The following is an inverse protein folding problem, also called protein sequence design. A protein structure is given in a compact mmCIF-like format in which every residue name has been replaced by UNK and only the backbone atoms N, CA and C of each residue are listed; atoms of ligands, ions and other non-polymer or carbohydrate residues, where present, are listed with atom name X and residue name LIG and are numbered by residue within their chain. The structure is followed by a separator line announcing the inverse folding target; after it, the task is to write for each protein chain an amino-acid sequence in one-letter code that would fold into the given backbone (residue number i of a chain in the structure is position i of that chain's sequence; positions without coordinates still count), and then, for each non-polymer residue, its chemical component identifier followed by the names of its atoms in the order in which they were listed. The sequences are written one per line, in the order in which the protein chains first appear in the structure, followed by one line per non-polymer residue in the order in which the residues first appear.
data_IF_874647440413
#
_entry.id   IF_874647440413
#
_cell.length_a   1.000
_cell.length_b   1.000
_cell.length_c   1.000
_cell.angle_alpha   90.00
_cell.angle_beta   90.00
_cell.angle_gamma   90.00
#
_symmetry.space_group_name_H-M   'P 1'
#
loop_
_entity.id
_entity.type
_entity.pdbx_description
1 polymer ?
#
# COMPACT_ATOMS: atom_id res chain seq x y z
N UNK A 1 -27.69 -21.04 -17.69
CA UNK A 1 -27.60 -19.37 -18.68
C UNK A 1 -26.95 -19.65 -19.47
N UNK A 2 -26.27 -21.19 -20.22
CA UNK A 2 -25.87 -21.66 -21.16
C UNK A 2 -25.89 -22.61 -21.91
N UNK A 3 -26.06 -23.14 -22.84
CA UNK A 3 -26.01 -24.68 -23.59
C UNK A 3 -24.36 -24.92 -24.06
N UNK A 4 -24.17 -26.37 -23.72
CA UNK A 4 -22.98 -27.03 -24.74
C UNK A 4 -23.28 -26.69 -26.08
N UNK A 5 -22.53 -26.80 -27.26
CA UNK A 5 -22.75 -26.92 -28.28
C UNK A 5 -22.46 -27.68 -28.83
N UNK A 6 -22.17 -28.96 -30.07
CA UNK A 6 -21.57 -29.59 -30.77
C UNK A 6 -19.91 -29.12 -31.14
N UNK A 7 -19.96 -27.76 -31.75
CA UNK A 7 -18.29 -27.05 -31.67
C UNK A 7 -17.70 -27.40 -30.86
N UNK A 8 -16.40 -28.18 -31.27
CA UNK A 8 -15.32 -28.38 -30.44
C UNK A 8 -14.20 -28.36 -30.77
N UNK A 9 -12.90 -27.57 -30.03
CA UNK A 9 -11.49 -27.73 -30.17
C UNK A 9 -10.51 -28.25 -29.47
N UNK A 10 -9.45 -29.05 -30.03
CA UNK A 10 -8.17 -28.97 -29.06
C UNK A 10 -6.99 -28.16 -28.58
N UNK A 11 -7.08 -27.43 -27.63
CA UNK A 11 -6.11 -26.47 -27.19
C UNK A 11 -4.80 -26.96 -26.92
N UNK A 12 -3.70 -26.21 -27.32
CA UNK A 12 -2.84 -26.27 -26.67
C UNK A 12 -2.07 -27.59 -25.55
N UNK A 13 -2.90 -27.57 -24.90
CA UNK A 13 -3.17 -28.38 -23.98
C UNK A 13 -3.21 -29.98 -24.02
N UNK A 14 -4.19 -30.18 -25.41
CA UNK A 14 -4.71 -31.37 -26.10
C UNK A 14 -5.77 -31.68 -25.04
N UNK A 15 -6.17 -30.66 -24.86
CA UNK A 15 -8.02 -31.13 -24.38
C UNK A 15 -9.01 -30.28 -25.21
N UNK A 16 -10.21 -31.09 -24.81
CA UNK A 16 -10.98 -30.87 -25.79
C UNK A 16 -12.25 -29.84 -24.99
N UNK A 17 -12.00 -29.08 -25.93
CA UNK A 17 -13.14 -28.07 -25.13
C UNK A 17 -14.52 -27.77 -26.29
N UNK A 18 -15.54 -27.44 -25.49
CA UNK A 18 -16.36 -27.60 -26.16
C UNK A 18 -16.63 -25.84 -26.40
N UNK A 19 -17.85 -24.89 -26.99
CA UNK A 19 -18.20 -23.82 -27.62
C UNK A 19 -19.72 -23.57 -26.76
N UNK A 20 -19.80 -22.68 -25.96
CA UNK A 20 -20.97 -22.37 -25.25
C UNK A 20 -21.55 -20.98 -25.94
N UNK A 21 -23.35 -21.60 -25.78
CA UNK A 21 -24.52 -20.49 -26.38
C UNK A 21 -24.91 -20.24 -25.40
N UNK A 22 -25.43 -19.15 -25.16
CA UNK A 22 -26.45 -18.20 -24.02
C UNK A 22 -27.93 -19.06 -24.37
N UNK A 23 -28.25 -19.02 -23.09
CA UNK A 23 -29.80 -19.74 -23.56
C UNK A 23 -31.00 -18.66 -23.36
N UNK A 24 -30.26 -17.50 -22.63
CA UNK A 24 -31.20 -16.30 -22.36
C UNK A 24 -30.26 -14.84 -22.72
N UNK A 25 -30.89 -13.60 -22.84
CA UNK A 25 -30.45 -12.32 -22.64
C UNK A 25 -29.50 -12.63 -21.39
N UNK A 26 -28.13 -11.87 -21.27
CA UNK A 26 -27.48 -11.77 -19.80
C UNK A 26 -26.35 -10.22 -19.50
N UNK A 27 -27.47 -9.48 -19.79
CA UNK A 27 -27.62 -7.81 -20.18
C UNK A 27 -26.17 -7.48 -19.13
N UNK A 28 -25.88 -7.89 -18.05
CA UNK A 28 -24.50 -7.37 -16.96
C UNK A 28 -23.15 -7.82 -18.16
N UNK A 29 -22.98 -8.63 -19.13
CA UNK A 29 -22.40 -8.87 -19.98
C UNK A 29 -22.51 -8.45 -21.53
N UNK A 30 -23.65 -7.55 -21.65
CA UNK A 30 -24.21 -7.19 -23.27
C UNK A 30 -24.57 -8.62 -23.94
N UNK A 31 -24.57 -9.61 -23.17
CA UNK A 31 -24.90 -11.03 -24.33
C UNK A 31 -26.26 -11.33 -24.52
N UNK A 32 -26.83 -11.44 -26.05
CA UNK A 32 -27.68 -11.64 -26.27
C UNK A 32 -28.25 -13.41 -26.12
N UNK A 33 -29.21 -13.79 -26.42
CA UNK A 33 -29.83 -14.70 -25.86
C UNK A 33 -29.42 -15.47 -27.67
N UNK A 34 -28.77 -16.97 -27.45
CA UNK A 34 -28.17 -17.11 -28.78
C UNK A 34 -26.55 -17.41 -29.59
N UNK A 35 -26.19 -15.70 -28.52
CA UNK A 35 -24.94 -15.54 -28.93
C UNK A 35 -24.23 -16.64 -28.15
N UNK A 36 -22.39 -16.87 -29.20
CA UNK A 36 -22.08 -17.88 -29.03
C UNK A 36 -20.64 -17.34 -27.65
N UNK A 37 -20.18 -18.26 -26.42
CA UNK A 37 -19.57 -17.88 -25.44
C UNK A 37 -18.26 -18.27 -25.93
N UNK A 38 -17.09 -18.28 -25.13
CA UNK A 38 -16.05 -19.58 -25.01
C UNK A 38 -15.94 -20.70 -24.92
N UNK A 39 -15.22 -21.28 -24.48
CA UNK A 39 -15.06 -22.88 -24.11
C UNK A 39 -14.79 -23.18 -23.08
N UNK A 40 -15.44 -24.50 -22.57
CA UNK A 40 -15.36 -25.11 -21.53
C UNK A 40 -15.26 -26.86 -21.81
N UNK A 41 -14.16 -27.36 -21.04
CA UNK A 41 -14.03 -28.50 -20.95
C UNK A 41 -15.46 -29.53 -20.42
N UNK A 42 -15.78 -28.92 -19.42
CA UNK A 42 -17.00 -29.89 -19.08
C UNK A 42 -17.92 -29.03 -17.84
N UNK A 43 -19.18 -29.00 -18.19
CA UNK A 43 -20.16 -28.24 -17.28
C UNK A 43 -19.68 -27.64 -15.71
N UNK A 44 -19.06 -28.51 -15.15
CA UNK A 44 -18.22 -28.11 -13.56
C UNK A 44 -17.37 -26.96 -13.81
N UNK A 45 -17.08 -26.34 -15.03
CA UNK A 45 -16.17 -25.31 -15.54
C UNK A 45 -16.91 -24.15 -15.24
N UNK A 46 -18.11 -24.37 -15.82
CA UNK A 46 -18.81 -22.92 -15.55
C UNK A 46 -20.42 -23.14 -14.47
N UNK A 47 -20.17 -22.21 -13.53
CA UNK A 47 -21.38 -22.79 -12.44
C UNK A 47 -22.12 -21.65 -12.17
N UNK A 48 -22.99 -21.85 -11.24
CA UNK A 48 -23.97 -20.80 -10.60
C UNK A 48 -23.93 -19.17 -11.06
N UNK A 49 -23.84 -19.13 -12.56
CA UNK A 49 -24.12 -17.86 -12.84
C UNK A 49 -23.44 -17.07 -13.61
N UNK A 50 -21.74 -17.63 -13.28
CA UNK A 50 -20.47 -17.08 -14.47
C UNK A 50 -20.83 -17.33 -15.75
N UNK A 51 -20.01 -16.58 -16.51
CA UNK A 51 -19.69 -16.66 -18.15
C UNK A 51 -18.68 -16.62 -18.34
N UNK A 52 -18.28 -17.60 -19.49
CA UNK A 52 -17.28 -17.23 -20.36
C UNK A 52 -17.33 -16.64 -22.03
N UNK A 53 -17.02 -15.65 -22.42
CA UNK A 53 -16.72 -15.04 -23.70
C UNK A 53 -15.87 -15.44 -24.44
N UNK A 54 -15.90 -14.81 -25.58
CA UNK A 54 -15.32 -14.29 -26.60
C UNK A 54 -14.53 -15.62 -27.26
N UNK A 55 -13.10 -16.04 -27.20
CA UNK A 55 -12.40 -17.28 -27.27
C UNK A 55 -11.63 -17.83 -26.26
N UNK A 56 -12.30 -17.21 -24.91
CA UNK A 56 -11.21 -17.75 -23.83
C UNK A 56 -12.01 -19.55 -23.29
N UNK A 57 -10.59 -19.72 -22.39
CA UNK A 57 -11.35 -21.33 -22.25
C UNK A 57 -10.90 -21.69 -21.07
N UNK A 58 -11.97 -22.79 -20.44
CA UNK A 58 -11.79 -22.75 -19.04
C UNK A 58 -11.87 -24.31 -18.90
N UNK A 59 -10.86 -24.87 -18.32
CA UNK A 59 -10.61 -26.58 -18.38
C UNK A 59 -9.92 -27.21 -17.16
N UNK A 60 -9.64 -28.09 -17.40
CA UNK A 60 -8.90 -29.28 -15.74
C UNK A 60 -10.32 -28.72 -14.63
N UNK A 61 -9.66 -28.73 -13.53
CA UNK A 61 -10.83 -28.50 -12.24
C UNK A 61 -11.01 -27.03 -12.29
N UNK A 62 -10.80 -26.21 -12.74
CA UNK A 62 -11.04 -24.74 -12.61
C UNK A 62 -12.61 -24.72 -12.76
N UNK A 63 -12.81 -23.32 -12.29
CA UNK A 63 -14.22 -23.02 -12.06
C UNK A 63 -14.71 -21.87 -11.69
N UNK A 64 -15.14 -21.28 -12.33
CA UNK A 64 -16.13 -20.16 -12.99
C UNK A 64 -17.49 -19.72 -12.64
N UNK A 65 -17.88 -18.91 -11.62
CA UNK A 65 -19.12 -18.86 -10.85
C UNK A 65 -19.44 -17.88 -10.58
N UNK A 66 -20.64 -17.48 -9.89
CA UNK A 66 -20.91 -16.65 -9.67
C UNK A 66 -21.54 -15.43 -10.67
N UNK A 67 -21.03 -13.99 -10.47
CA UNK A 67 -21.19 -13.17 -11.81
C UNK A 67 -19.78 -12.85 -12.11
N UNK A 68 -18.28 -13.96 -11.81
CA UNK A 68 -17.57 -13.47 -12.45
C UNK A 68 -17.65 -13.91 -14.16
N UNK A 69 -16.67 -13.38 -15.14
CA UNK A 69 -16.54 -13.36 -16.21
C UNK A 69 -15.12 -13.63 -16.90
N UNK A 70 -14.77 -14.49 -17.78
CA UNK A 70 -13.81 -14.90 -18.50
C UNK A 70 -13.52 -14.56 -20.13
N UNK A 71 -13.08 -13.86 -20.42
CA UNK A 71 -13.54 -13.21 -21.87
C UNK A 71 -12.54 -13.19 -22.56
N UNK A 72 -12.38 -12.65 -23.63
CA UNK A 72 -11.21 -12.39 -25.20
C UNK A 72 -10.71 -13.94 -25.55
N UNK A 73 -9.31 -13.90 -25.34
CA UNK A 73 -8.41 -15.11 -25.33
C UNK A 73 -7.90 -15.68 -23.90
N UNK A 74 -8.75 -15.09 -22.60
CA UNK A 74 -8.02 -15.66 -21.43
C UNK A 74 -8.14 -17.05 -21.16
N UNK A 75 -7.06 -17.39 -20.38
CA UNK A 75 -6.99 -19.14 -20.03
C UNK A 75 -7.37 -19.41 -18.93
N UNK A 76 -8.26 -19.70 -18.18
CA UNK A 76 -8.30 -20.44 -16.69
C UNK A 76 -8.47 -21.83 -16.51
N UNK A 77 -6.99 -22.60 -15.83
CA UNK A 77 -7.00 -24.16 -15.70
C UNK A 77 -6.85 -24.35 -14.32
N UNK A 78 -5.98 -25.86 -14.26
CA UNK A 78 -5.95 -26.04 -13.04
C UNK A 78 -6.92 -26.80 -12.16
N UNK A 79 -6.68 -25.75 -10.79
CA UNK A 79 -7.90 -25.98 -9.98
C UNK A 79 -7.74 -24.65 -9.79
N UNK A 80 -7.75 -23.46 -10.33
CA UNK A 80 -8.27 -22.29 -9.96
C UNK A 80 -9.40 -21.91 -10.04
N UNK A 81 -9.95 -20.67 -9.14
CA UNK A 81 -11.53 -20.31 -9.24
C UNK A 81 -11.74 -19.33 -9.11
N UNK A 82 -12.47 -18.56 -10.56
CA UNK A 82 -13.06 -17.26 -10.78
C UNK A 82 -14.40 -17.07 -10.16
N UNK A 83 -14.38 -16.05 -8.97
CA UNK A 83 -16.23 -15.94 -8.35
C UNK A 83 -16.16 -14.24 -7.88
N UNK A 84 -17.37 -14.15 -6.97
CA UNK A 84 -17.73 -12.68 -6.80
C UNK A 84 -18.30 -12.10 -7.81
N UNK A 85 -17.51 -10.89 -8.62
CA UNK A 85 -17.74 -10.01 -9.71
C UNK A 85 -16.67 -10.08 -10.73
N UNK A 86 -15.51 -10.83 -10.45
CA UNK A 86 -14.02 -10.80 -10.76
C UNK A 86 -14.20 -11.39 -12.53
N UNK A 87 -12.93 -10.45 -13.13
CA UNK A 87 -12.81 -10.42 -14.49
C UNK A 87 -11.39 -10.97 -14.65
N UNK A 88 -11.44 -12.29 -15.82
CA UNK A 88 -10.07 -12.35 -16.50
C UNK A 88 -10.45 -12.24 -18.05
N UNK A 89 -9.71 -11.22 -18.26
CA UNK A 89 -9.91 -11.34 -20.29
C UNK A 89 -8.78 -10.70 -21.23
N UNK A 90 -8.84 -10.29 -21.69
CA UNK A 90 -7.33 -10.65 -22.96
C UNK A 90 -6.59 -11.67 -23.20
N UNK A 91 -5.77 -11.76 -22.56
CA UNK A 91 -4.30 -12.83 -22.54
C UNK A 91 -3.84 -13.68 -21.34
N UNK A 92 -4.83 -12.91 -20.31
CA UNK A 92 -4.46 -13.44 -19.05
C UNK A 92 -4.46 -14.71 -18.89
N UNK A 93 -3.96 -15.40 -17.85
CA UNK A 93 -3.34 -16.91 -17.68
C UNK A 93 -4.47 -17.41 -15.67
N UNK A 94 -4.80 -17.72 -15.51
CA UNK A 94 -5.44 -17.92 -14.01
C UNK A 94 -5.00 -19.50 -13.82
N UNK A 95 -4.05 -19.96 -13.38
CA UNK A 95 -4.08 -21.80 -13.33
C UNK A 95 -3.40 -22.28 -11.66
N UNK A 96 -3.30 -23.29 -11.53
CA UNK A 96 -2.70 -24.18 -10.04
C UNK A 96 -4.41 -23.92 -9.12
N UNK A 97 -3.66 -23.49 -8.26
CA UNK A 97 -4.76 -22.72 -6.82
C UNK A 97 -5.70 -21.88 -7.03
N UNK A 98 -5.09 -20.76 -7.63
CA UNK A 98 -5.11 -19.35 -7.52
C UNK A 98 -6.48 -19.06 -7.71
N UNK A 99 -6.61 -18.12 -7.03
CA UNK A 99 -8.15 -17.50 -6.36
C UNK A 99 -8.30 -15.73 -7.27
N UNK A 100 -9.34 -15.69 -7.65
CA UNK A 100 -9.81 -14.14 -8.06
C UNK A 100 -11.25 -14.50 -8.27
N UNK A 101 -11.73 -13.39 -7.01
CA UNK A 101 -12.63 -13.21 -6.56
C UNK A 101 -13.27 -11.42 -6.02
N UNK A 102 -14.25 -11.57 -5.81
CA UNK A 102 -14.59 -9.89 -5.20
C UNK A 102 -14.71 -9.51 -6.55
N UNK A 103 -13.94 -7.80 -6.84
CA UNK A 103 -13.83 -6.80 -8.11
C UNK A 103 -12.47 -7.18 -8.80
N UNK A 104 -11.97 -8.40 -8.17
CA UNK A 104 -10.49 -8.05 -8.88
C UNK A 104 -10.77 -8.50 -10.50
N UNK A 105 -9.51 -7.86 -10.89
CA UNK A 105 -9.51 -7.66 -12.60
C UNK A 105 -8.14 -8.54 -12.78
N UNK A 106 -7.89 -9.20 -13.96
CA UNK A 106 -6.87 -10.06 -14.43
C UNK A 106 -6.41 -9.52 -16.01
N UNK A 107 -5.93 -8.93 -16.55
CA UNK A 107 -6.38 -8.75 -18.17
C UNK A 107 -4.65 -8.50 -18.90
N UNK A 108 -4.62 -8.08 -19.74
CA UNK A 108 -3.06 -7.91 -20.99
C UNK A 108 -2.10 -9.38 -20.67
N UNK A 109 -1.59 -9.56 -20.96
CA UNK A 109 -0.69 -11.26 -20.83
C UNK A 109 -0.33 -11.24 -19.26
N UNK A 110 -1.10 -10.78 -18.01
CA UNK A 110 -0.65 -11.43 -16.82
C UNK A 110 -1.12 -12.58 -16.49
N UNK A 111 0.03 -13.52 -15.58
CA UNK A 111 -0.15 -14.87 -15.18
C UNK A 111 -0.17 -14.56 -13.60
N UNK A 112 -1.81 -15.57 -12.92
CA UNK A 112 -1.70 -15.57 -11.45
C UNK A 112 -2.06 -17.03 -11.20
N UNK A 113 -0.63 -17.72 -10.50
CA UNK A 113 -1.03 -19.00 -10.31
C UNK A 113 -0.18 -19.64 -8.93
N UNK A 114 0.21 -20.57 -8.52
CA UNK A 114 -0.17 -21.21 -7.45
C UNK A 114 -1.30 -21.02 -6.60
N UNK A 115 -1.08 -21.22 -5.36
CA UNK A 115 -2.13 -20.39 -4.29
C UNK A 115 -2.67 -19.30 -4.17
N UNK A 116 -1.97 -18.06 -5.58
CA UNK A 116 -1.57 -16.78 -5.00
C UNK A 116 -3.27 -16.33 -5.35
N UNK A 117 -3.87 -15.39 -4.89
CA UNK A 117 -4.71 -14.40 -4.60
C UNK A 117 -5.01 -13.35 -4.60
N UNK A 118 -6.38 -13.27 -5.64
CA UNK A 118 -6.78 -11.19 -5.65
C UNK A 118 -7.57 -11.08 -5.46
N UNK A 119 -8.22 -9.88 -5.09
CA UNK A 119 -9.48 -9.86 -4.35
C UNK A 119 -9.66 -8.24 -3.87
N UNK A 120 -10.79 -8.06 -3.78
CA UNK A 120 -11.11 -6.39 -3.93
C UNK A 120 -11.12 -5.72 -4.95
N UNK A 121 -10.82 -4.17 -5.50
CA UNK A 121 -10.89 -3.82 -6.49
C UNK A 121 -9.61 -4.18 -7.49
N UNK A 122 -8.73 -5.28 -6.75
CA UNK A 122 -7.59 -5.34 -7.13
C UNK A 122 -7.30 -5.51 -9.05
N UNK A 123 -6.35 -4.44 -9.49
CA UNK A 123 -5.98 -4.94 -11.19
C UNK A 123 -4.22 -5.40 -10.88
N UNK A 124 -4.49 -6.72 -11.78
CA UNK A 124 -3.28 -7.68 -12.32
C UNK A 124 -3.13 -7.25 -13.78
N UNK A 125 -2.41 -6.32 -14.68
CA UNK A 125 -2.09 -6.60 -16.06
C UNK A 125 -0.79 -6.58 -16.62
N UNK A 126 -0.78 -6.08 -17.88
CA UNK A 126 0.42 -6.19 -18.49
C UNK A 126 1.25 -7.36 -18.72
N UNK A 127 2.50 -7.52 -18.49
CA UNK A 127 2.55 -9.32 -18.22
C UNK A 127 3.24 -9.09 -16.70
N UNK A 128 2.75 -9.01 -15.60
CA UNK A 128 2.51 -9.32 -14.49
C UNK A 128 2.23 -10.96 -14.08
N UNK A 129 3.24 -11.24 -13.17
CA UNK A 129 3.66 -12.98 -12.60
C UNK A 129 3.17 -12.80 -11.24
N UNK A 130 2.09 -13.49 -10.69
CA UNK A 130 1.73 -13.68 -9.58
C UNK A 130 1.82 -15.24 -9.03
N UNK A 131 2.50 -15.40 -8.41
CA UNK A 131 2.65 -16.73 -7.90
C UNK A 131 3.02 -17.27 -6.63
N UNK A 132 2.66 -18.56 -5.88
CA UNK A 132 3.06 -19.44 -4.46
C UNK A 132 1.95 -18.75 -4.12
N UNK A 133 1.98 -18.18 -2.68
CA UNK A 133 1.52 -17.83 -1.97
C UNK A 133 1.02 -16.50 -1.71
N UNK A 134 1.30 -15.52 -3.16
CA UNK A 134 0.89 -14.37 -3.39
C UNK A 134 -0.14 -13.79 -3.23
N UNK A 135 -0.51 -12.31 -2.56
CA UNK A 135 -1.58 -11.44 -2.29
C UNK A 135 -1.94 -10.47 -3.21
N UNK A 136 -2.76 -10.06 -3.68
CA UNK A 136 -3.26 -8.57 -4.13
C UNK A 136 -4.51 -8.68 -3.87
N UNK A 137 -4.51 -6.97 -3.25
CA UNK A 137 -6.46 -6.76 -2.69
C UNK A 137 -6.19 -5.58 -2.43
N UNK A 138 -7.47 -5.00 -1.87
CA UNK A 138 -7.90 -3.94 -1.97
C UNK A 138 -8.19 -3.33 -3.35
N UNK A 139 -7.59 -1.86 -3.66
CA UNK A 139 -7.26 -0.79 -4.84
C UNK A 139 -6.04 -1.58 -5.42
N UNK A 140 -5.28 -2.60 -5.38
CA UNK A 140 -3.68 -2.75 -5.33
C UNK A 140 -3.52 -2.59 -7.25
N UNK A 141 -2.26 -1.73 -7.80
CA UNK A 141 -2.42 -2.25 -9.03
C UNK A 141 -0.71 -2.93 -9.25
N UNK A 142 -1.27 -4.66 -9.81
CA UNK A 142 0.45 -4.82 -10.07
C UNK A 142 0.46 -5.07 -11.66
N UNK A 143 1.50 -4.46 -12.23
CA UNK A 143 1.60 -4.46 -13.78
C UNK A 143 2.88 -3.93 -14.64
N UNK A 144 2.72 -3.73 -15.50
CA UNK A 144 4.44 -4.35 -16.63
C UNK A 144 4.94 -5.47 -16.35
N UNK A 145 6.24 -5.66 -16.26
CA UNK A 145 6.60 -6.89 -15.97
C UNK A 145 7.38 -6.76 -14.33
N UNK A 146 6.32 -6.67 -13.93
CA UNK A 146 6.25 -6.81 -12.03
C UNK A 146 6.27 -8.52 -11.27
N UNK A 147 6.78 -9.08 -10.47
CA UNK A 147 6.76 -10.07 -10.19
C UNK A 147 6.84 -10.40 -8.73
N UNK A 148 5.39 -10.94 -8.51
CA UNK A 148 5.31 -11.30 -6.97
C UNK A 148 5.62 -13.05 -6.63
N UNK A 149 6.06 -13.42 -5.21
CA UNK A 149 5.92 -14.76 -5.32
C UNK A 149 6.26 -14.89 -3.86
N UNK A 150 6.67 -16.02 -3.15
CA UNK A 150 6.42 -16.21 -1.63
C UNK A 150 4.70 -16.01 -1.14
N UNK A 151 5.29 -15.02 0.16
CA UNK A 151 4.21 -14.58 0.82
C UNK A 151 3.67 -13.05 0.34
N UNK A 152 4.07 -12.49 -0.35
CA UNK A 152 4.40 -10.95 -0.89
C UNK A 152 3.01 -10.47 -1.10
N UNK A 153 2.97 -9.39 -0.56
CA UNK A 153 1.62 -9.13 -0.56
C UNK A 153 1.79 -6.89 -1.09
N UNK A 154 0.83 -7.03 -2.08
CA UNK A 154 -0.18 -5.62 -2.22
C UNK A 154 -1.51 -5.12 -1.77
N UNK A 155 -1.61 -4.21 -1.01
CA UNK A 155 -2.51 -3.69 -0.90
C UNK A 155 -3.37 -2.52 -0.34
N UNK A 156 -4.17 -1.85 -0.16
CA UNK A 156 -4.81 -0.47 -0.34
C UNK A 156 -4.61 0.19 -2.11
N UNK A 157 -4.19 0.63 -1.99
CA UNK A 157 -3.49 1.41 -3.14
C UNK A 157 -2.45 1.92 -3.47
N UNK A 158 -1.44 0.21 -2.96
CA UNK A 158 -0.17 0.10 -3.28
C UNK A 158 0.04 -0.52 -4.94
N UNK A 159 1.20 0.55 -5.47
CA UNK A 159 1.70 0.05 -6.85
C UNK A 159 2.57 -0.73 -7.06
N UNK A 160 2.87 -1.68 -7.41
CA UNK A 160 4.07 -2.54 -7.82
C UNK A 160 4.50 -3.11 -10.00
N UNK A 161 5.24 -2.11 -10.23
CA UNK A 161 4.96 -1.81 -11.88
C UNK A 161 6.78 -1.97 -12.04
N UNK A 162 7.16 -1.80 -13.61
CA UNK A 162 8.37 -2.10 -14.25
C UNK A 162 8.93 -3.45 -14.47
N UNK A 163 10.51 -3.48 -13.61
CA UNK A 163 10.52 -5.14 -13.47
C UNK A 163 10.66 -4.81 -12.22
N UNK A 164 9.77 -4.74 -11.56
CA UNK A 164 9.76 -4.84 -9.69
C UNK A 164 9.58 -6.66 -9.40
N UNK A 165 11.00 -7.18 -8.23
CA UNK A 165 10.31 -8.65 -8.05
C UNK A 165 10.07 -8.48 -6.41
N UNK A 166 8.93 -8.58 -5.82
CA UNK A 166 8.72 -9.06 -4.58
C UNK A 166 8.43 -10.50 -4.12
N UNK A 167 9.25 -10.60 -3.22
CA UNK A 167 9.32 -11.92 -2.72
C UNK A 167 9.75 -12.52 -1.27
N UNK A 168 9.50 -13.25 -0.54
CA UNK A 168 9.27 -13.60 1.09
C UNK A 168 7.86 -13.50 1.40
N UNK A 169 8.00 -12.86 2.64
CA UNK A 169 7.13 -12.15 3.89
C UNK A 169 6.78 -10.43 3.40
N UNK A 170 7.21 -9.73 2.56
CA UNK A 170 6.96 -8.54 2.36
C UNK A 170 5.19 -8.22 1.87
N UNK A 171 5.28 -6.80 2.36
CA UNK A 171 4.01 -6.26 2.34
C UNK A 171 3.84 -4.82 1.71
N UNK A 172 3.61 -4.19 0.42
CA UNK A 172 3.25 -3.16 0.00
C UNK A 172 2.01 -2.37 0.30
N UNK A 173 1.38 -1.33 0.92
CA UNK A 173 0.62 -1.19 1.28
C UNK A 173 0.04 0.21 0.83
N UNK A 174 -1.13 0.94 1.46
CA UNK A 174 -1.51 2.40 1.10
C UNK A 174 -1.63 2.92 -0.28
N UNK A 175 -0.36 3.75 -0.30
CA UNK A 175 -0.03 4.37 -1.45
C UNK A 175 1.37 4.13 -2.05
N UNK A 176 1.98 3.22 -1.22
CA UNK A 176 3.70 2.52 -1.35
C UNK A 176 3.79 1.94 -3.24
N UNK A 177 4.62 2.60 -3.48
CA UNK A 177 5.15 1.92 -5.01
C UNK A 177 6.34 1.15 -4.55
N UNK A 178 6.52 0.29 -5.38
CA UNK A 178 7.65 -0.71 -6.16
C UNK A 178 8.01 -0.85 -7.64
N UNK A 179 9.30 0.10 -8.19
CA UNK A 179 9.30 0.08 -9.47
C UNK A 179 10.73 -0.28 -10.19
N UNK A 180 10.89 0.30 -10.99
CA UNK A 180 11.83 -0.41 -12.04
C UNK A 180 12.41 -1.55 -11.73
N UNK A 181 13.77 -1.76 -11.49
CA UNK A 181 13.94 -3.04 -11.18
C UNK A 181 14.25 -3.26 -9.48
N UNK A 182 13.44 -2.47 -9.07
CA UNK A 182 13.33 -3.01 -7.15
C UNK A 182 13.05 -3.74 -6.63
N UNK A 183 13.97 -4.74 -5.81
CA UNK A 183 14.15 -6.05 -5.33
C UNK A 183 13.19 -5.59 -3.71
N UNK A 184 12.25 -5.98 -3.52
CA UNK A 184 11.86 -6.12 -2.19
C UNK A 184 11.58 -7.68 -1.68
N UNK A 185 12.30 -8.06 -0.81
CA UNK A 185 12.30 -9.10 -0.17
C UNK A 185 12.31 -9.38 0.87
N UNK A 186 12.03 -10.63 1.73
CA UNK A 186 12.44 -11.27 2.92
C UNK A 186 10.83 -10.27 3.80
N UNK A 187 11.06 -10.02 5.40
CA UNK A 187 10.44 -9.67 6.42
C UNK A 187 10.09 -7.96 6.39
N UNK A 188 9.74 -7.56 5.14
CA UNK A 188 9.62 -5.92 4.40
C UNK A 188 8.10 -5.38 4.56
N UNK A 189 8.24 -4.26 5.02
CA UNK A 189 6.58 -3.68 4.99
C UNK A 189 6.84 -2.63 4.80
N UNK A 190 6.60 -1.70 3.56
CA UNK A 190 6.76 -0.68 2.71
C UNK A 190 5.28 0.08 2.66
N UNK A 191 4.66 1.37 3.30
CA UNK A 191 3.54 2.22 3.63
C UNK A 191 3.99 3.75 3.43
N UNK A 192 2.23 4.20 3.82
CA UNK A 192 2.64 5.41 3.35
C UNK A 192 2.97 6.25 1.97
N UNK A 193 3.48 7.02 1.58
CA UNK A 193 3.67 7.27 0.23
C UNK A 193 5.19 7.15 0.02
N UNK A 194 5.97 5.45 0.41
CA UNK A 194 7.42 5.58 0.26
C UNK A 194 7.52 4.86 -1.28
N UNK A 195 8.58 5.15 -1.85
CA UNK A 195 8.94 5.00 -3.48
C UNK A 195 9.81 4.05 -3.22
N UNK A 196 9.90 2.83 -3.47
CA UNK A 196 10.96 1.74 -4.09
C UNK A 196 11.13 1.54 -5.49
N UNK A 197 12.63 2.36 -5.94
CA UNK A 197 12.32 2.31 -7.32
C UNK A 197 14.18 2.18 -7.42
N UNK A 198 14.66 2.28 -9.34
CA UNK A 198 15.81 1.81 -9.44
C UNK A 198 16.45 0.40 -9.63
N UNK A 199 17.68 0.46 -8.92
CA UNK A 199 18.49 -1.06 -8.64
C UNK A 199 18.13 -1.13 -7.05
N UNK A 200 17.20 -0.63 -6.72
CA UNK A 200 17.18 -0.96 -4.70
C UNK A 200 16.98 -2.31 -4.30
N UNK A 201 17.72 -2.81 -3.34
CA UNK A 201 17.77 -4.25 -3.40
C UNK A 201 17.14 -4.27 -2.01
N UNK A 202 16.12 -4.40 -1.20
CA UNK A 202 15.57 -4.55 0.15
C UNK A 202 14.98 -5.02 0.58
N UNK A 203 15.54 -5.52 1.98
CA UNK A 203 15.23 -6.74 3.18
C UNK A 203 15.91 -7.51 3.34
N UNK A 204 17.42 -7.75 2.76
CA UNK A 204 18.62 -9.19 2.67
C UNK A 204 18.99 -8.28 4.31
N UNK A 205 18.21 -9.46 4.80
CA UNK A 205 19.32 -9.68 6.16
C UNK A 205 18.97 -8.86 7.37
N UNK A 206 17.57 -8.38 7.30
CA UNK A 206 16.80 -7.65 8.48
C UNK A 206 15.43 -8.56 8.61
N UNK A 207 15.13 -8.54 10.33
CA UNK A 207 14.14 -9.15 10.74
C UNK A 207 13.06 -9.27 10.54
N UNK A 208 12.87 -7.73 9.88
CA UNK A 208 11.99 -6.53 9.80
C UNK A 208 12.15 -5.15 9.21
N UNK A 209 11.62 -5.42 8.35
CA UNK A 209 12.38 -3.88 7.38
C UNK A 209 11.27 -3.20 7.50
N UNK A 210 11.26 -2.26 7.93
CA UNK A 210 9.69 -1.11 7.73
C UNK A 210 10.13 0.45 7.01
N UNK A 211 9.53 0.33 5.97
CA UNK A 211 10.37 1.55 5.05
C UNK A 211 8.68 2.43 4.79
N UNK A 212 8.56 4.03 5.70
CA UNK A 212 7.36 4.45 5.78
C UNK A 212 7.53 5.95 5.33
N UNK A 213 6.82 6.55 5.38
CA UNK A 213 5.93 7.90 5.13
C UNK A 213 6.25 8.08 3.20
N UNK A 214 7.43 9.34 3.15
CA UNK A 214 7.64 9.60 2.15
C UNK A 214 9.09 8.74 1.32
N UNK A 215 9.79 8.24 2.03
CA UNK A 215 11.07 7.43 1.69
C UNK A 215 11.06 7.39 0.02
N UNK A 216 12.43 7.52 0.27
CA UNK A 216 12.69 7.43 -1.75
C UNK A 216 14.07 6.47 -1.63
N UNK A 217 14.18 5.22 -2.16
CA UNK A 217 14.85 4.35 -1.75
C UNK A 217 15.29 3.86 -3.69
N UNK A 218 16.07 3.96 -4.01
CA UNK A 218 17.07 3.92 -5.27
C UNK A 218 17.99 3.02 -5.35
N UNK A 219 18.38 2.57 -4.37
CA UNK A 219 19.63 1.84 -4.29
C UNK A 219 20.04 0.97 -2.89
N UNK A 220 20.72 0.29 -2.63
CA UNK A 220 20.87 -0.19 -1.28
C UNK A 220 21.58 0.70 -0.21
N UNK A 221 22.31 1.68 -0.64
CA UNK A 221 22.96 2.56 -0.04
C UNK A 221 21.72 3.65 0.68
N UNK A 222 20.65 3.03 0.05
CA UNK A 222 19.50 4.69 0.21
C UNK A 222 18.93 4.14 1.65
N UNK A 223 18.43 2.93 1.70
CA UNK A 223 18.56 2.20 2.87
C UNK A 223 19.52 2.19 4.07
N UNK A 224 20.02 1.83 3.77
CA UNK A 224 21.47 2.08 4.80
C UNK A 224 21.49 3.79 5.60
N UNK A 225 21.37 4.85 4.85
CA UNK A 225 21.55 6.22 4.55
C UNK A 225 20.26 6.62 5.55
N UNK A 226 19.05 5.45 5.65
CA UNK A 226 18.12 6.21 6.54
C UNK A 226 17.87 4.87 7.36
N UNK A 227 18.67 5.45 8.68
CA UNK A 227 19.18 4.41 10.13
C UNK A 227 17.63 4.93 10.97
N UNK A 228 17.54 3.88 11.48
CA UNK A 228 16.18 3.82 12.76
C UNK A 228 16.33 4.86 13.09
N UNK A 229 15.75 5.80 13.62
CA UNK A 229 16.14 6.48 14.59
C UNK A 229 15.43 6.24 16.11
N UNK A 230 15.85 5.84 16.74
CA UNK A 230 15.41 4.69 17.94
C UNK A 230 14.91 5.75 18.88
N UNK A 231 13.54 5.21 19.53
CA UNK A 231 12.95 6.10 20.55
C UNK A 231 12.06 7.61 19.95
N UNK A 232 10.65 7.81 19.74
CA UNK A 232 10.16 9.24 19.47
C UNK A 232 9.47 9.71 20.96
N UNK A 233 9.54 8.50 22.06
CA UNK A 233 8.82 8.50 23.08
C UNK A 233 9.65 10.10 23.96
N UNK A 234 10.78 10.52 24.15
CA UNK A 234 11.20 10.67 24.30
C UNK A 234 11.18 12.82 23.95
N UNK A 235 10.98 12.34 22.66
CA UNK A 235 9.86 13.76 22.20
C UNK A 235 8.62 13.96 22.37
N UNK A 236 8.10 12.70 22.26
CA UNK A 236 6.53 12.70 22.78
C UNK A 236 6.32 13.72 24.41
N UNK A 237 6.97 12.80 25.45
CA UNK A 237 6.98 13.64 26.29
C UNK A 237 7.30 14.59 26.66
N UNK A 238 8.63 15.54 25.72
CA UNK A 238 8.93 16.54 25.80
C UNK A 238 7.98 17.61 25.27
N UNK A 239 6.90 17.17 24.01
CA UNK A 239 5.94 17.51 24.18
C UNK A 239 4.79 18.11 24.56
N UNK A 240 4.31 16.71 25.37
CA UNK A 240 3.47 16.67 26.51
C UNK A 240 3.70 17.74 27.17
N UNK A 241 5.04 17.65 27.79
CA UNK A 241 5.67 18.66 28.69
C UNK A 241 5.09 19.88 28.17
N UNK A 242 5.78 20.18 27.72
CA UNK A 242 5.27 22.07 27.05
C UNK A 242 4.11 22.21 26.73
N UNK A 243 2.90 21.58 26.19
CA UNK A 243 1.63 21.59 26.05
C UNK A 243 1.18 21.57 27.72
N UNK A 244 1.68 21.08 29.00
CA UNK A 244 1.13 21.35 30.06
C UNK A 244 1.88 22.81 30.78
N UNK A 245 2.78 22.99 30.44
CA UNK A 245 3.54 24.38 31.21
C UNK A 245 3.05 25.38 30.32
N UNK A 246 2.36 25.14 29.65
CA UNK A 246 1.50 26.24 28.60
C UNK A 246 -0.25 26.31 28.34
N UNK A 247 -0.32 25.65 29.80
CA UNK A 247 -1.71 25.99 30.28
C UNK A 247 -2.81 25.65 29.01
N UNK A 248 -2.41 24.66 27.66
CA UNK A 248 -3.16 23.79 26.96
C UNK A 248 -3.13 25.05 25.60
N UNK A 249 -2.57 25.77 25.29
CA UNK A 249 -2.41 26.96 24.45
C UNK A 249 -1.17 26.25 23.37
N UNK A 250 -0.68 24.99 23.50
CA UNK A 250 -0.30 23.82 22.70
C UNK A 250 -0.68 22.43 22.19
N UNK A 251 -1.54 22.72 21.36
CA UNK A 251 -2.70 21.19 21.21
C UNK A 251 -1.54 20.35 19.94
N UNK A 252 -0.98 19.50 21.26
CA UNK A 252 -0.31 18.10 19.96
C UNK A 252 -1.23 16.90 19.99
N UNK A 253 -1.13 16.68 18.30
CA UNK A 253 -2.03 15.27 17.86
C UNK A 253 -0.92 14.58 17.19
N UNK A 254 -0.74 13.39 18.11
CA UNK A 254 0.36 12.41 17.95
C UNK A 254 -0.60 11.38 16.82
N UNK A 255 -0.27 11.48 15.81
CA UNK A 255 -0.98 10.28 14.78
C UNK A 255 -0.01 8.77 14.81
N UNK A 256 -1.05 8.14 15.42
CA UNK A 256 0.02 6.72 15.40
C UNK A 256 0.64 6.04 14.01
N UNK A 257 -0.69 6.40 12.70
CA UNK A 257 -0.11 6.19 11.10
C UNK A 257 0.95 7.10 10.93
N UNK A 258 2.40 6.69 10.64
CA UNK A 258 3.21 7.47 9.94
C UNK A 258 3.88 8.56 10.89
N UNK A 259 3.93 8.23 11.82
CA UNK A 259 4.65 9.25 12.82
C UNK A 259 4.42 10.34 12.68
N UNK A 260 3.22 11.22 12.41
CA UNK A 260 2.93 12.36 12.13
C UNK A 260 2.78 13.16 13.22
N UNK A 261 3.68 13.73 13.55
CA UNK A 261 3.36 15.18 14.80
C UNK A 261 3.09 16.21 14.63
N UNK A 262 1.45 16.00 14.26
CA UNK A 262 0.74 17.28 13.96
C UNK A 262 0.72 18.56 15.34
N UNK A 263 1.39 19.80 15.44
CA UNK A 263 1.76 20.51 16.69
C UNK A 263 0.68 21.72 16.00
N UNK A 264 -0.25 21.82 16.63
CA UNK A 264 -0.78 23.24 16.34
C UNK A 264 -0.80 24.00 17.37
N UNK A 265 -0.30 25.35 17.31
CA UNK A 265 -0.20 26.10 17.89
C UNK A 265 -0.67 27.58 17.69
N UNK A 266 -1.31 27.85 18.62
CA UNK A 266 -1.76 29.29 18.60
C UNK A 266 -1.09 30.47 19.00
N UNK A 267 0.19 30.32 18.35
CA UNK A 267 1.50 31.24 18.94
C UNK A 267 2.14 31.43 17.37
N UNK A 268 2.77 32.99 17.40
CA UNK A 268 3.65 33.46 16.61
C UNK A 268 4.53 32.46 15.69
N UNK A 269 4.81 32.42 14.83
CA UNK A 269 5.84 31.06 14.06
C UNK A 269 7.44 31.66 14.06
N UNK A 270 7.66 32.50 14.93
CA UNK A 270 9.09 32.81 15.57
C UNK A 270 9.55 32.44 17.02
N UNK A 271 8.28 32.53 17.95
CA UNK A 271 8.27 31.48 18.86
C UNK A 271 8.65 29.92 19.22
N UNK A 272 7.79 29.28 18.18
CA UNK A 272 7.83 28.44 17.97
C UNK A 272 8.99 27.71 17.69
N UNK A 273 9.79 28.38 16.55
CA UNK A 273 10.94 28.21 16.15
C UNK A 273 12.06 27.84 17.23
N UNK A 274 12.32 29.07 17.84
CA UNK A 274 12.52 29.31 19.52
C UNK A 274 12.26 27.86 20.26
N UNK A 275 11.62 27.75 20.39
CA UNK A 275 10.46 26.63 21.59
C UNK A 275 11.31 25.26 21.13
N UNK A 276 10.99 25.05 19.74
CA UNK A 276 11.13 23.74 19.44
C UNK A 276 12.75 23.44 19.49
N UNK A 277 13.65 24.73 18.86
CA UNK A 277 14.92 25.03 18.31
C UNK A 277 15.82 23.59 19.64
N UNK A 278 15.71 23.83 20.49
CA UNK A 278 16.36 22.89 21.61
C UNK A 278 16.28 21.76 21.25
N UNK A 279 14.76 21.23 21.85
CA UNK A 279 14.49 19.79 21.15
C UNK A 279 14.91 19.28 19.73
N UNK A 280 14.47 20.61 18.69
CA UNK A 280 15.35 20.26 17.10
C UNK A 280 16.94 19.75 17.44
N UNK A 281 18.14 20.70 18.33
CA UNK A 281 19.01 20.35 18.56
C UNK A 281 19.52 18.93 19.15
N UNK A 282 18.72 18.86 20.18
CA UNK A 282 19.12 17.45 21.20
C UNK A 282 19.11 16.33 20.41
N UNK A 283 17.75 16.09 19.59
CA UNK A 283 17.38 15.05 18.61
C UNK A 283 17.19 14.37 17.57
N UNK A 284 18.25 15.94 16.70
CA UNK A 284 18.76 15.45 15.50
C UNK A 284 17.62 16.17 14.55
N UNK A 285 16.36 16.99 14.96
CA UNK A 285 15.49 16.96 14.12
C UNK A 285 15.78 18.09 12.99
N UNK A 286 16.68 19.02 12.80
CA UNK A 286 16.43 19.81 11.69
C UNK A 286 16.41 19.34 10.18
N UNK A 287 16.24 17.85 10.23
CA UNK A 287 15.37 17.70 8.67
C UNK A 287 14.02 17.12 8.17
N UNK A 288 13.21 17.54 9.43
CA UNK A 288 11.95 16.90 9.53
C UNK A 288 10.99 18.23 9.68
N UNK A 289 11.36 19.24 9.71
CA UNK A 289 10.53 20.66 9.70
C UNK A 289 10.61 21.22 8.60
N UNK A 290 9.80 20.97 7.20
CA UNK A 290 10.21 21.36 6.46
C UNK A 290 9.46 22.39 6.86
N UNK A 291 10.11 23.49 6.15
CA UNK A 291 9.98 25.07 6.40
C UNK A 291 9.07 25.66 5.98
N UNK A 292 7.80 25.18 6.14
CA UNK A 292 6.46 25.76 5.89
C UNK A 292 5.60 25.48 7.29
N UNK A 293 5.51 26.75 7.85
CA UNK A 293 4.50 26.77 8.49
C UNK A 293 3.36 27.48 7.81
N UNK A 294 1.75 26.85 8.01
CA UNK A 294 0.85 27.42 7.58
C UNK A 294 0.05 28.26 8.79
N UNK A 295 0.16 29.61 9.15
CA UNK A 295 -0.59 29.93 10.01
C UNK A 295 -0.27 29.47 11.35
N UNK A 296 -0.85 28.79 12.28
CA UNK A 296 -1.00 28.62 13.60
C UNK A 296 -0.84 27.02 13.47
N UNK A 297 -0.57 26.67 12.35
CA UNK A 297 -0.23 25.34 11.87
C UNK A 297 1.25 24.62 11.89
N UNK A 298 2.30 23.91 12.50
CA UNK A 298 3.08 23.17 11.71
C UNK A 298 2.60 21.48 11.74
N UNK A 299 3.03 20.91 10.62
CA UNK A 299 2.81 19.46 10.61
C UNK A 299 4.34 18.89 10.53
N UNK A 300 4.73 18.06 11.61
CA UNK A 300 6.03 17.31 11.76
C UNK A 300 5.49 16.12 11.04
N UNK A 301 5.26 16.00 9.44
CA UNK A 301 4.86 14.90 9.04
C UNK A 301 5.79 14.53 7.76
N UNK A 302 5.72 13.21 7.07
CA UNK A 302 6.84 13.01 6.50
C UNK A 302 8.27 12.42 6.40
N UNK A 303 8.63 12.06 8.11
CA UNK A 303 9.68 11.43 8.38
C UNK A 303 9.64 9.80 7.67
N UNK A 304 10.64 9.78 6.68
CA UNK A 304 11.27 8.45 6.21
C UNK A 304 11.29 7.46 7.42
N UNK A 305 10.75 6.06 7.44
CA UNK A 305 11.11 5.49 8.36
C UNK A 305 11.82 4.56 7.31
N UNK A 306 13.50 3.97 8.06
CA UNK A 306 13.59 2.22 7.45
C UNK A 306 14.32 1.99 8.91
N UNK A 307 13.50 0.98 9.35
CA UNK A 307 13.25 0.65 10.79
C UNK A 307 13.61 -0.83 10.72
N UNK A 308 14.48 -1.33 11.55
CA UNK A 308 14.53 -2.55 11.93
C UNK A 308 14.60 -2.33 13.50
N UNK A 309 14.07 -3.32 14.18
CA UNK A 309 13.66 -3.62 15.36
C UNK A 309 14.58 -4.12 16.36
N UNK A 310 15.06 -3.05 17.19
CA UNK A 310 16.41 -3.24 18.17
C UNK A 310 15.51 -2.54 19.51
N UNK A 311 15.51 -3.85 20.29
CA UNK A 311 15.06 -3.95 21.64
C UNK A 311 16.16 -3.02 22.06
N UNK A 312 15.46 -2.25 23.72
CA UNK A 312 15.49 -1.10 24.18
C UNK A 312 16.73 -0.94 25.17
N UNK A 313 17.27 -0.53 25.54
CA UNK A 313 18.44 -0.54 26.56
C UNK A 313 19.40 1.19 26.55
N UNK A 314 19.15 1.65 27.63
CA UNK A 314 19.86 2.98 28.20
C UNK A 314 19.89 4.43 27.78
N UNK A 315 20.05 5.49 28.27
CA UNK A 315 19.81 6.49 29.79
C UNK A 315 20.08 7.71 29.40
N UNK A 316 19.88 8.12 30.70
CA UNK A 316 19.86 9.19 31.34
C UNK A 316 20.48 10.59 31.37
N UNK A 317 21.07 10.80 30.46
CA UNK A 317 22.11 12.04 29.92
C UNK A 317 21.31 13.41 28.92
N UNK A 318 20.14 13.89 28.54
CA UNK A 318 19.83 14.13 28.18
C UNK A 318 18.77 15.83 28.53
N UNK A 319 18.95 15.88 29.99
CA UNK A 319 18.05 16.93 31.38
C UNK A 319 18.50 18.12 31.30
N UNK A 320 20.21 18.15 30.75
CA UNK A 320 20.81 19.59 31.05
C UNK A 320 20.39 21.10 29.85
N UNK A 321 20.10 20.48 28.70
CA UNK A 321 19.76 21.52 27.41
C UNK A 321 18.03 22.07 27.59
N UNK A 322 17.32 20.72 28.06
CA UNK A 322 15.68 21.54 28.30
C UNK A 322 15.73 22.39 29.11
N UNK A 323 16.37 22.56 30.20
CA UNK A 323 16.18 23.39 31.07
C UNK A 323 16.46 24.96 30.53
N UNK A 324 17.52 25.25 29.61
CA UNK A 324 17.44 26.24 28.87
C UNK A 324 16.48 26.63 28.15
N UNK A 325 16.01 25.84 27.41
CA UNK A 325 14.93 26.36 26.52
C UNK A 325 13.67 26.60 27.29
N UNK A 326 13.28 25.93 28.48
CA UNK A 326 12.24 26.63 29.13
C UNK A 326 12.32 28.40 30.21
N UNK A 327 13.47 28.31 30.14
CA UNK A 327 13.81 29.54 30.91
C UNK A 327 13.60 31.14 30.03
N UNK A 328 13.41 30.74 29.05
CA UNK A 328 13.74 31.54 27.19
C UNK A 328 12.20 31.63 27.60
N UNK A 329 11.72 30.51 27.40
CA UNK A 329 9.78 30.34 26.90
C UNK A 329 9.60 31.31 28.29
N UNK A 330 9.73 30.95 29.43
CA UNK A 330 9.05 31.90 30.46
C UNK A 330 9.34 33.37 30.33
N UNK A 331 10.30 33.76 30.04
CA UNK A 331 10.82 35.49 30.35
C UNK A 331 10.04 35.96 28.56
N UNK A 332 9.41 35.16 27.85
CA UNK A 332 8.50 35.27 26.60
C UNK A 332 7.17 35.49 27.36
N UNK A 333 6.89 34.39 27.93
CA UNK A 333 5.54 34.40 28.16
C UNK A 333 5.17 35.75 29.54
N UNK A 334 5.86 35.83 29.96
CA UNK A 334 5.96 37.19 31.20
C UNK A 334 6.36 38.74 30.49
N UNK A 335 6.48 38.63 29.41
CA UNK A 335 6.46 40.11 28.49
C UNK A 335 5.32 40.34 27.76
N UNK A 336 4.51 39.70 27.82
CA UNK A 336 2.96 39.45 27.43
C UNK A 336 1.79 40.48 28.49
N UNK A 337 2.83 40.40 29.53
CA UNK A 337 1.81 41.06 30.90
C UNK A 337 1.96 42.32 30.70
N UNK A 338 2.93 43.34 29.93
CA UNK A 338 3.01 44.59 29.83
C UNK A 338 2.67 45.58 29.10
N UNK A 339 1.51 45.15 28.01
CA UNK A 339 0.98 45.81 26.87
C UNK A 339 -0.80 45.50 27.55
N UNK A 340 -1.12 45.83 28.91
CA UNK A 340 -2.42 46.25 29.07
C UNK A 340 -1.96 47.40 29.44
N UNK A 341 -2.38 48.35 28.27
CA UNK A 341 -2.42 50.24 28.76
C UNK A 341 -3.82 50.04 29.20
N UNK A 342 -4.09 50.37 29.99
CA UNK A 342 -5.27 50.94 30.69
C UNK A 342 -6.16 51.53 29.59
N UNK A 343 -7.54 51.49 29.49
CA UNK A 343 -8.13 52.37 28.83
C UNK A 343 -8.60 53.34 29.57
N UNK A 344 -8.83 54.43 29.44
CA UNK A 344 -8.97 55.81 30.63
C UNK A 344 -10.74 55.83 30.14
N UNK A 345 -11.46 55.37 31.49
CA UNK A 345 -13.02 55.66 31.64
C UNK A 345 -13.12 57.25 31.78
N UNK A 346 -13.81 57.70 31.21
CA UNK A 346 -14.14 59.08 30.92
C UNK A 346 -14.06 59.98 31.83
N UNK A 347 -13.80 61.44 31.79
CA UNK A 347 -14.26 62.50 32.03
C UNK A 347 -14.18 63.50 30.86
#
# INVERSE_FOLDING_TARGET
MYRVTGCKIINNHNIVLYRIQATKDIPKWGVTKGQRGGYIERADNLLNGGWVGGTAEVFGAARVLENAAVLDEAQVYGTARIYGKAKVYEKAKVFGEARVYENAEVYGNAEVYGNAEAYGNAEIYGNADISENAWVCGAAHVYENATMCGHAAAHNHAEVYGSAHLSGECSIVDVASVSENAIVQGDTYAYGEAKISGDAIVGEGHSLLRIGGNATIRTASDVEAYHSNPDIQPLIRYLQYVDEKTLGSFKLQVGLYNNMIRIVVDAPPQLIKELLAPAIRQFGMYYFIPGGWVGHTAVVGRMPHVGTHLYAEHGAHNMVEGRRALRNLHAYVNRKDFYATPIPANR
#
